data_IF_501973458338
#
_entry.id   IF_501973458338
#
_cell.length_a   1.000
_cell.length_b   1.000
_cell.length_c   1.000
_cell.angle_alpha   90.00
_cell.angle_beta   90.00
_cell.angle_gamma   90.00
#
_symmetry.space_group_name_H-M   'P 1'
#
loop_
_entity.id
_entity.type
_entity.pdbx_description
1 polymer ?
#
# COMPACT_ATOMS: atom_id res chain seq x y z
N UNK A 1 7.96 -31.98 -34.92
CA UNK A 1 6.73 -31.47 -34.64
C UNK A 1 6.96 -30.67 -33.29
N UNK A 2 7.00 -29.63 -33.97
CA UNK A 2 6.68 -28.42 -33.17
C UNK A 2 5.26 -27.98 -32.19
N UNK A 3 4.87 -28.29 -31.25
CA UNK A 3 4.06 -28.08 -30.51
C UNK A 3 4.36 -26.29 -30.35
N UNK A 4 3.25 -25.28 -31.07
CA UNK A 4 3.02 -24.13 -31.07
C UNK A 4 2.45 -23.51 -29.84
N UNK A 5 2.94 -23.09 -28.42
CA UNK A 5 2.66 -22.75 -27.58
C UNK A 5 2.23 -21.72 -28.00
N UNK A 6 0.97 -21.47 -28.38
CA UNK A 6 0.13 -20.38 -28.75
C UNK A 6 0.27 -19.37 -26.86
N UNK A 7 1.30 -18.98 -26.50
CA UNK A 7 0.89 -18.02 -25.42
C UNK A 7 -0.35 -17.00 -25.67
N UNK A 8 -1.29 -16.67 -26.09
CA UNK A 8 -2.20 -15.58 -25.97
C UNK A 8 -1.65 -14.97 -25.14
N UNK A 9 -0.81 -14.07 -25.26
CA UNK A 9 -0.81 -12.57 -24.53
C UNK A 9 -2.06 -11.93 -24.13
N UNK A 10 -2.87 -12.68 -23.01
CA UNK A 10 -3.96 -12.18 -22.49
C UNK A 10 -3.61 -10.52 -22.36
N UNK A 11 -4.67 -9.91 -22.57
CA UNK A 11 -4.35 -8.55 -22.53
C UNK A 11 -3.98 -8.72 -20.92
N UNK A 12 -2.85 -7.54 -20.63
CA UNK A 12 -2.16 -6.87 -19.66
C UNK A 12 -3.39 -6.67 -18.66
N UNK A 13 -3.17 -7.01 -17.43
CA UNK A 13 -4.53 -6.29 -16.62
C UNK A 13 -3.93 -5.07 -16.10
N UNK A 14 -5.11 -4.07 -16.47
CA UNK A 14 -5.11 -2.80 -15.99
C UNK A 14 -4.88 -2.13 -14.60
N UNK A 15 -4.00 -1.60 -14.20
CA UNK A 15 -4.23 -1.58 -12.65
C UNK A 15 -5.70 -0.75 -11.72
N UNK A 16 -6.61 -0.50 -12.73
CA UNK A 16 -7.93 -0.64 -12.37
C UNK A 16 -8.63 -1.73 -12.08
N UNK A 17 -8.09 -2.59 -12.71
CA UNK A 17 -8.57 -4.04 -13.13
C UNK A 17 -7.93 -4.96 -11.96
N UNK A 18 -6.48 -4.54 -11.32
CA UNK A 18 -5.89 -5.31 -10.42
C UNK A 18 -6.65 -4.73 -9.30
N UNK A 19 -6.75 -3.47 -9.03
CA UNK A 19 -7.58 -2.69 -8.03
C UNK A 19 -9.04 -3.89 -8.01
N UNK A 20 -9.70 -3.85 -8.64
CA UNK A 20 -10.86 -4.74 -8.64
C UNK A 20 -10.74 -5.85 -8.10
N UNK A 21 -9.52 -6.37 -8.73
CA UNK A 21 -9.65 -7.93 -8.46
C UNK A 21 -9.02 -7.81 -6.95
N UNK A 22 -7.89 -6.90 -6.26
CA UNK A 22 -7.13 -7.06 -5.13
C UNK A 22 -8.82 -7.05 -4.09
N UNK A 23 -9.82 -5.82 -3.96
CA UNK A 23 -11.41 -5.58 -3.35
C UNK A 23 -12.07 -7.33 -3.43
N UNK A 24 -11.84 -8.09 -4.65
CA UNK A 24 -12.61 -8.91 -4.76
C UNK A 24 -11.99 -10.56 -4.05
N UNK A 25 -10.62 -9.80 -4.25
CA UNK A 25 -10.03 -11.33 -2.84
C UNK A 25 -10.10 -10.85 -1.21
N UNK A 26 -9.74 -9.78 -1.49
CA UNK A 26 -10.48 -9.07 0.32
C UNK A 26 -11.60 -9.59 0.68
N UNK A 27 -12.65 -10.17 -0.50
CA UNK A 27 -13.96 -10.04 0.09
C UNK A 27 -14.37 -11.79 0.35
N UNK A 28 -13.71 -12.06 -0.72
CA UNK A 28 -13.55 -14.02 -0.74
C UNK A 28 -12.56 -14.69 0.38
N UNK A 29 -11.75 -13.75 0.97
CA UNK A 29 -10.84 -14.44 2.03
C UNK A 29 -9.72 -14.95 1.26
N UNK A 30 -9.18 -14.33 -0.05
CA UNK A 30 -8.03 -14.93 -0.48
C UNK A 30 -6.86 -13.63 0.19
N UNK A 31 -7.17 -12.32 -0.23
CA UNK A 31 -6.44 -11.87 0.73
C UNK A 31 -5.93 -11.78 2.40
N UNK A 32 -7.44 -12.26 3.28
CA UNK A 32 -6.87 -12.91 4.14
C UNK A 32 -5.67 -13.77 4.61
N UNK A 33 -5.80 -14.54 3.34
CA UNK A 33 -5.05 -16.43 3.70
C UNK A 33 -3.82 -15.39 3.31
N UNK A 34 -3.45 -14.57 2.18
CA UNK A 34 -1.95 -14.07 1.76
C UNK A 34 -1.43 -13.21 2.72
N UNK A 35 -2.14 -12.59 3.87
CA UNK A 35 -1.81 -11.68 4.72
C UNK A 35 -1.28 -12.83 6.30
N UNK A 36 -1.78 -13.66 6.44
CA UNK A 36 -1.56 -14.47 7.46
C UNK A 36 -0.24 -15.17 7.25
N UNK A 37 0.03 -15.96 5.86
CA UNK A 37 0.93 -16.27 5.52
C UNK A 37 2.42 -15.36 5.39
N UNK A 38 2.00 -14.37 5.35
CA UNK A 38 3.30 -13.09 5.22
C UNK A 38 3.40 -12.50 6.42
N UNK A 39 2.27 -12.80 7.47
CA UNK A 39 2.07 -11.91 8.93
C UNK A 39 2.43 -10.56 8.46
N UNK A 40 1.11 -9.93 8.21
CA UNK A 40 0.85 -8.85 7.74
C UNK A 40 -0.38 -8.09 8.97
N UNK A 41 0.00 -7.11 9.52
CA UNK A 41 -1.18 -5.90 10.41
C UNK A 41 -2.05 -5.56 9.46
N UNK A 42 -2.00 -4.87 8.34
CA UNK A 42 -2.75 -3.98 7.79
C UNK A 42 -1.93 -4.06 6.24
N UNK A 43 -3.31 -4.27 5.08
CA UNK A 43 -3.62 -4.23 3.81
C UNK A 43 -4.21 -2.96 3.43
N UNK A 44 -3.57 -1.96 2.82
CA UNK A 44 -4.28 -0.55 2.46
C UNK A 44 -3.48 -0.48 0.73
N UNK A 45 -5.19 -0.15 0.26
CA UNK A 45 -4.78 0.27 -1.30
C UNK A 45 -4.82 1.77 -1.24
N UNK A 46 -4.59 2.73 -1.81
CA UNK A 46 -4.00 3.57 -1.64
C UNK A 46 -4.05 4.19 -3.38
N UNK A 47 -3.70 5.74 -3.64
CA UNK A 47 -3.44 6.11 -5.29
C UNK A 47 -4.40 6.19 -6.20
N UNK A 48 -4.16 6.56 -7.61
CA UNK A 48 -4.85 6.87 -8.85
C UNK A 48 -5.95 5.51 -9.29
N UNK A 49 -5.20 4.73 -9.16
CA UNK A 49 -5.81 3.05 -9.21
C UNK A 49 -6.99 2.77 -8.55
N UNK A 50 -6.85 2.98 -7.59
CA UNK A 50 -7.76 2.37 -5.80
C UNK A 50 -8.91 3.90 -6.46
N UNK A 51 -8.99 4.82 -6.91
CA UNK A 51 -9.89 6.13 -7.24
C UNK A 51 -10.12 5.63 -8.63
N UNK A 52 -9.98 4.71 -9.59
CA UNK A 52 -10.90 4.14 -10.92
C UNK A 52 -10.30 4.66 -12.38
N UNK A 53 -9.02 5.27 -11.74
CA UNK A 53 -8.20 6.64 -12.70
C UNK A 53 -8.12 5.49 -13.96
N UNK A 54 -8.00 5.83 -14.86
CA UNK A 54 -7.90 5.29 -16.34
C UNK A 54 -6.74 5.57 -16.95
N UNK A 55 -5.78 6.29 -16.24
CA UNK A 55 -4.47 6.57 -16.78
C UNK A 55 -3.65 6.38 -15.74
N UNK A 56 -3.96 5.99 -14.36
CA UNK A 56 -3.01 4.69 -13.30
C UNK A 56 -2.25 4.07 -13.85
N UNK A 57 -0.72 4.13 -13.72
CA UNK A 57 0.00 3.65 -13.89
C UNK A 57 0.62 2.62 -13.00
N UNK A 58 0.40 2.04 -11.80
CA UNK A 58 0.52 0.88 -11.43
C UNK A 58 -0.66 1.21 -9.94
N UNK A 59 -0.77 0.09 -9.46
CA UNK A 59 -1.81 -0.11 -8.23
C UNK A 59 -0.99 0.17 -6.66
N UNK A 60 -1.16 0.92 -6.56
CA UNK A 60 -0.10 1.41 -4.75
C UNK A 60 -1.14 0.95 -3.57
N UNK A 61 -0.06 -0.14 -3.22
CA UNK A 61 -0.82 -0.77 -1.75
C UNK A 61 0.24 -0.39 -0.82
N UNK A 62 -0.18 -0.27 0.54
CA UNK A 62 0.64 -0.12 1.58
C UNK A 62 0.37 -1.09 2.77
N UNK A 63 1.17 -1.55 3.11
CA UNK A 63 1.49 -2.69 4.29
C UNK A 63 1.99 -2.53 5.43
N UNK A 64 1.14 -3.29 6.52
CA UNK A 64 2.12 -3.14 7.80
C UNK A 64 2.51 -4.83 7.88
N UNK A 65 3.50 -4.97 8.84
CA UNK A 65 3.88 -6.52 9.21
C UNK A 65 3.35 -6.33 10.90
N UNK A 66 2.98 -7.82 11.22
CA UNK A 66 3.06 -7.89 12.71
C UNK A 66 3.69 -8.18 13.55
N UNK A 67 5.16 -8.46 12.77
CA UNK A 67 6.50 -8.04 13.74
C UNK A 67 7.54 -7.18 13.81
N UNK A 68 8.25 -6.97 14.59
CA UNK A 68 9.44 -5.96 14.35
C UNK A 68 10.39 -6.57 13.88
N UNK A 69 10.57 -8.15 13.33
CA UNK A 69 11.86 -7.99 12.18
C UNK A 69 11.35 -7.86 10.97
N UNK A 70 10.15 -6.83 10.96
CA UNK A 70 10.10 -6.32 9.84
C UNK A 70 9.64 -7.42 8.49
N UNK A 71 9.29 -7.00 7.06
CA UNK A 71 8.74 -7.29 5.78
C UNK A 71 9.35 -7.85 5.05
N UNK A 72 9.11 -9.11 4.64
CA UNK A 72 9.62 -9.78 3.59
C UNK A 72 9.12 -8.86 2.32
N UNK A 73 10.05 -8.27 2.09
CA UNK A 73 9.13 -6.63 0.78
C UNK A 73 8.90 -7.98 -0.33
N UNK A 74 10.05 -8.53 -1.02
CA UNK A 74 10.17 -8.86 -2.49
C UNK A 74 8.94 -10.12 -2.16
N UNK A 75 8.86 -10.92 -1.42
CA UNK A 75 7.82 -12.29 -1.12
C UNK A 75 6.70 -11.75 -1.18
N UNK A 76 6.21 -10.49 -0.39
CA UNK A 76 4.87 -9.49 -0.37
C UNK A 76 4.84 -9.38 -1.74
N UNK A 77 5.54 -8.50 -2.63
CA UNK A 77 4.69 -8.10 -3.75
C UNK A 77 5.12 -9.07 -4.77
N UNK A 78 5.50 -10.55 -4.81
CA UNK A 78 5.48 -11.14 -5.25
C UNK A 78 4.27 -11.68 -5.26
N UNK A 79 3.57 -12.05 -4.25
CA UNK A 79 2.46 -12.76 -3.51
C UNK A 79 1.16 -11.98 -4.35
N UNK A 80 1.66 -10.42 -3.90
CA UNK A 80 0.16 -9.52 -4.60
C UNK A 80 0.38 -9.54 -6.09
N UNK A 81 1.35 -9.93 -6.79
CA UNK A 81 1.51 -9.30 -8.01
C UNK A 81 0.60 -11.06 -8.91
N UNK A 82 0.62 -12.24 -7.94
CA UNK A 82 -0.10 -13.23 -8.17
C UNK A 82 -1.57 -13.29 -7.85
N UNK A 83 -1.83 -12.70 -6.56
CA UNK A 83 -2.54 -12.49 -6.52
C UNK A 83 -3.84 -11.91 -7.89
N UNK A 84 -3.34 -10.30 -7.95
CA UNK A 84 -3.99 -9.66 -9.10
C UNK A 84 -3.61 -10.44 -10.22
N UNK A 85 -3.11 -10.90 -10.88
CA UNK A 85 -2.25 -11.36 -11.67
C UNK A 85 -2.12 -9.81 -12.76
N UNK A 86 -1.34 -9.46 -11.88
CA UNK A 86 0.00 -8.30 -12.73
C UNK A 86 1.06 -7.78 -12.19
N UNK A 87 1.88 -7.04 -12.80
CA UNK A 87 3.14 -6.97 -12.63
C UNK A 87 3.48 -5.30 -12.48
N UNK A 88 2.27 -4.64 -12.39
CA UNK A 88 1.84 -2.97 -12.82
C UNK A 88 1.73 -2.88 -10.64
N UNK A 89 2.51 -3.67 -9.88
CA UNK A 89 2.07 -3.46 -8.30
C UNK A 89 3.29 -2.50 -7.89
N UNK A 90 3.26 -1.44 -6.93
CA UNK A 90 4.10 -0.59 -6.08
C UNK A 90 3.82 -0.90 -4.80
N UNK A 91 4.69 -0.74 -3.87
CA UNK A 91 4.69 -1.91 -2.80
C UNK A 91 5.04 -0.45 -1.56
N UNK A 92 4.19 -0.15 -0.66
CA UNK A 92 4.95 0.54 0.50
C UNK A 92 4.95 0.13 1.98
N UNK A 93 6.02 -0.34 2.13
CA UNK A 93 6.54 -0.69 3.54
C UNK A 93 6.20 0.12 4.74
N UNK A 94 5.29 0.00 5.27
CA UNK A 94 4.73 1.24 5.93
C UNK A 94 5.50 1.13 7.70
N UNK A 95 6.34 0.45 7.81
CA UNK A 95 6.81 0.25 8.86
C UNK A 95 8.80 1.06 8.91
N UNK A 96 8.56 1.35 7.57
CA UNK A 96 10.05 2.03 7.04
C UNK A 96 9.81 3.42 6.67
N UNK A 97 8.51 3.48 5.52
CA UNK A 97 7.78 4.71 5.37
C UNK A 97 8.26 6.21 5.76
N UNK A 98 8.54 6.88 5.36
CA UNK A 98 8.78 8.52 6.26
C UNK A 98 7.51 9.09 6.32
N UNK A 99 7.17 10.00 6.90
CA UNK A 99 5.72 10.73 7.77
C UNK A 99 4.81 11.08 6.46
N UNK A 100 5.36 11.78 5.13
CA UNK A 100 4.65 12.25 4.47
C UNK A 100 4.74 11.11 3.37
N UNK A 101 5.02 9.85 3.23
CA UNK A 101 4.57 8.40 2.53
C UNK A 101 3.36 7.65 3.17
N UNK A 102 3.62 7.83 4.35
CA UNK A 102 2.44 7.23 5.43
C UNK A 102 1.25 8.14 5.18
N UNK A 103 1.25 9.12 5.66
CA UNK A 103 -0.05 10.35 5.30
C UNK A 103 -0.39 10.22 3.98
N UNK A 104 0.02 10.33 3.25
CA UNK A 104 -0.58 9.84 1.77
C UNK A 104 -1.23 9.12 1.36
N UNK A 105 -0.38 7.48 2.15
CA UNK A 105 -1.22 6.10 1.72
C UNK A 105 -2.55 5.83 2.90
N UNK A 106 -2.11 6.16 3.98
CA UNK A 106 -3.09 6.01 4.63
C UNK A 106 -4.43 7.07 5.47
N UNK A 107 -4.55 8.64 4.46
CA UNK A 107 -5.36 9.61 4.96
C UNK A 107 -6.35 9.15 3.91
N UNK A 108 -5.90 9.38 2.80
CA UNK A 108 -7.13 8.52 1.43
C UNK A 108 -7.04 7.25 1.06
N UNK A 109 -6.71 6.49 1.96
CA UNK A 109 -6.53 5.14 1.39
C UNK A 109 -7.91 4.08 2.10
N UNK A 110 -7.73 2.99 1.24
CA UNK A 110 -9.12 2.21 1.38
C UNK A 110 -8.35 0.62 2.56
N UNK A 111 -8.59 0.45 3.45
CA UNK A 111 -8.32 -0.26 4.25
C UNK A 111 -8.89 -1.78 3.74
N UNK A 112 -7.95 -2.95 3.63
CA UNK A 112 -8.51 -3.96 2.90
C UNK A 112 -8.69 -5.24 3.84
N UNK A 113 -7.66 -5.08 4.40
CA UNK A 113 -7.24 -6.20 5.68
C UNK A 113 -7.24 -5.37 7.13
N UNK A 114 -7.24 -5.68 8.46
CA UNK A 114 -6.48 -5.66 9.37
C UNK A 114 -6.54 -6.73 10.17
N UNK A 115 -5.70 -7.13 10.61
CA UNK A 115 -5.26 -8.16 11.56
C UNK A 115 -5.69 -7.73 13.10
N UNK A 116 -6.03 -6.85 13.74
CA UNK A 116 -7.02 -6.37 14.40
C UNK A 116 -7.58 -5.17 13.77
N UNK A 117 -9.01 -5.17 14.60
CA UNK A 117 -9.75 -4.20 14.28
C UNK A 117 -9.45 -3.22 14.81
N UNK A 118 -9.78 -1.92 13.94
CA UNK A 118 -9.50 -0.36 14.25
C UNK A 118 -7.67 -0.14 14.28
N UNK A 119 -6.70 -1.23 13.40
CA UNK A 119 -5.28 -0.69 13.15
C UNK A 119 -5.61 0.12 12.18
N UNK A 120 -6.40 0.01 10.96
CA UNK A 120 -6.29 0.94 10.27
C UNK A 120 -6.34 2.52 10.98
N UNK A 121 -7.63 2.78 11.84
CA UNK A 121 -7.68 4.02 12.27
C UNK A 121 -6.36 4.41 13.15
N UNK A 122 -5.61 3.70 13.93
CA UNK A 122 -4.75 3.79 14.66
C UNK A 122 -3.50 4.62 13.83
N UNK A 123 -3.30 3.68 12.56
CA UNK A 123 -1.92 4.15 11.97
C UNK A 123 -2.40 5.63 11.32
N UNK A 124 -3.44 5.68 10.78
CA UNK A 124 -4.04 6.76 10.42
C UNK A 124 -3.88 7.93 11.40
N UNK A 125 -4.52 7.99 12.12
CA UNK A 125 -3.68 8.85 13.29
C UNK A 125 -2.62 9.45 13.72
N UNK A 126 -1.47 8.20 13.84
CA UNK A 126 -0.58 8.36 13.93
C UNK A 126 0.28 9.07 13.16
N UNK A 127 0.06 8.87 11.66
CA UNK A 127 0.29 9.07 10.47
C UNK A 127 -0.16 10.49 10.09
N UNK A 128 -1.00 11.10 10.84
CA UNK A 128 -1.55 12.69 10.85
C UNK A 128 -1.02 13.41 11.65
N UNK A 129 -0.89 12.83 12.95
CA UNK A 129 -0.57 13.10 14.00
C UNK A 129 1.32 13.74 13.77
N UNK A 130 1.95 12.94 13.33
CA UNK A 130 3.47 12.70 13.34
C UNK A 130 3.47 14.02 11.97
N UNK A 131 2.90 14.14 11.09
CA UNK A 131 2.68 15.36 10.36
C UNK A 131 2.64 16.73 10.87
N UNK A 132 1.85 17.00 11.78
CA UNK A 132 1.44 17.85 12.35
C UNK A 132 2.77 18.47 13.12
N UNK A 133 3.10 17.51 14.12
CA UNK A 133 4.64 17.53 14.82
C UNK A 133 5.67 18.02 13.49
N UNK A 134 5.90 17.79 12.51
CA UNK A 134 6.77 17.87 11.57
C UNK A 134 6.66 19.57 10.90
N UNK A 135 5.68 19.66 10.72
CA UNK A 135 5.23 21.34 10.38
C UNK A 135 5.39 21.99 11.42
N UNK A 136 5.07 21.79 12.52
CA UNK A 136 5.33 22.57 13.65
C UNK A 136 6.88 23.17 13.98
N UNK A 137 7.57 21.77 14.03
CA UNK A 137 8.71 21.52 14.13
C UNK A 137 9.48 22.66 12.91
N UNK A 138 9.31 22.62 11.98
CA UNK A 138 9.94 23.57 10.66
C UNK A 138 9.16 24.86 10.64
N UNK A 139 8.18 25.11 11.39
CA UNK A 139 7.52 26.26 11.44
C UNK A 139 8.40 27.08 12.55
N UNK A 140 8.56 26.76 13.34
CA UNK A 140 9.90 26.97 15.08
C UNK A 140 10.78 27.31 14.37
N UNK A 141 11.32 26.82 13.41
CA UNK A 141 13.14 26.81 12.83
C UNK A 141 13.31 27.83 11.89
N UNK A 142 11.97 27.97 11.43
CA UNK A 142 12.03 29.03 10.20
C UNK A 142 11.94 30.43 11.06
N UNK A 143 11.17 30.44 12.40
CA UNK A 143 11.12 31.55 13.25
C UNK A 143 12.54 31.73 13.45
N UNK A 144 13.06 30.87 14.36
CA UNK A 144 14.06 31.11 14.94
C UNK A 144 15.28 31.68 14.14
N UNK A 145 15.42 30.97 12.71
CA UNK A 145 16.30 31.37 11.90
C UNK A 145 15.88 32.88 11.14
N UNK A 146 14.57 33.43 11.34
CA UNK A 146 14.50 34.77 11.24
C UNK A 146 14.50 35.85 11.66
N UNK A 147 15.29 35.72 13.48
CA UNK A 147 15.56 36.34 14.52
C UNK A 147 16.97 36.80 15.00
N UNK A 148 17.61 36.05 14.08
CA UNK A 148 18.75 36.33 13.78
C UNK A 148 19.14 37.66 13.12
N UNK A 149 19.71 38.53 12.58
CA UNK A 149 20.19 39.82 12.01
C UNK A 149 21.35 39.06 11.54
#
# INVERSE_FOLDING_TARGET
>A
MILGLNYARGVAVSPADAAHRLRSAAVDGRLDALADVHSLSLVVMFGSASRGQPDARDLDIAVGARSRTGLDVVAVICALMDLVDSDRVDLLDLDRAGPVARQHALVPGEPLYEYRAGEFARQQMRASGQRLGTEWMRRLDLALMADHP
#
